data_IF_357090245314
#
_entry.id   IF_357090245314
#
_cell.length_a   1.000
_cell.length_b   1.000
_cell.length_c   1.000
_cell.angle_alpha   90.00
_cell.angle_beta   90.00
_cell.angle_gamma   90.00
#
_symmetry.space_group_name_H-M   'P 1'
#
loop_
_entity.id
_entity.type
_entity.pdbx_description
1 polymer ?
#
# COMPACT_ATOMS: atom_id res chain seq x y z
N UNK A 1 21.05 7.96 54.16
CA UNK A 1 20.31 8.64 53.43
C UNK A 1 18.77 7.58 53.19
N UNK A 2 18.45 7.52 54.21
CA UNK A 2 17.92 7.79 55.59
C UNK A 2 16.06 8.13 55.01
N UNK A 3 15.18 7.34 55.68
CA UNK A 3 15.15 7.02 56.64
C UNK A 3 13.48 6.31 56.43
N UNK A 4 13.10 5.01 57.07
CA UNK A 4 12.74 4.84 58.11
C UNK A 4 10.99 4.84 58.58
N UNK A 5 10.23 4.34 58.32
CA UNK A 5 8.91 4.07 60.18
C UNK A 5 8.25 3.00 59.23
N UNK A 6 8.11 2.46 60.66
CA UNK A 6 7.53 1.25 61.31
C UNK A 6 6.15 1.35 61.85
N UNK A 7 4.89 0.44 61.78
CA UNK A 7 4.33 -0.09 63.11
C UNK A 7 3.23 -0.89 62.79
N UNK A 8 4.04 -2.20 63.55
CA UNK A 8 3.26 -3.27 64.21
C UNK A 8 2.08 -3.01 65.15
N UNK A 9 1.20 -3.58 65.22
CA UNK A 9 0.09 -3.85 66.58
C UNK A 9 -0.76 -4.04 66.41
N UNK A 10 -1.52 -5.19 67.06
CA UNK A 10 -1.32 -6.15 68.19
C UNK A 10 -2.77 -7.02 68.38
N UNK A 11 -2.05 -7.88 68.66
CA UNK A 11 -3.51 -9.34 69.18
C UNK A 11 -3.75 -8.90 70.89
N UNK A 12 -4.95 -8.79 71.07
CA UNK A 12 -5.69 -9.04 72.31
C UNK A 12 -6.86 -9.99 72.64
N UNK A 13 -6.61 -10.90 73.07
CA UNK A 13 -7.85 -11.69 73.72
C UNK A 13 -7.52 -11.40 75.36
N UNK A 14 -9.11 -11.25 76.22
CA UNK A 14 -9.32 -11.76 77.18
C UNK A 14 -10.53 -12.05 77.27
N UNK A 15 -11.19 -12.75 78.37
CA UNK A 15 -12.37 -13.15 79.22
C UNK A 15 -12.63 -13.04 80.04
N UNK A 16 -14.68 -13.15 79.84
CA UNK A 16 -14.93 -13.03 81.33
C UNK A 16 -16.66 -13.44 81.19
N UNK A 17 -17.66 -14.30 81.64
CA UNK A 17 -17.88 -14.80 82.94
C UNK A 17 -18.79 -14.00 83.70
N UNK A 18 -19.35 -14.76 84.59
CA UNK A 18 -20.99 -14.42 85.43
C UNK A 18 -22.16 -14.38 84.75
N UNK A 19 -22.94 -14.88 84.91
CA UNK A 19 -23.60 -15.71 86.30
C UNK A 19 -25.09 -15.43 86.38
N UNK A 20 -25.95 -17.22 86.78
CA UNK A 20 -27.11 -16.86 87.09
C UNK A 20 -27.39 -15.93 88.25
N UNK A 21 -28.78 -15.84 88.08
CA UNK A 21 -29.92 -16.58 89.65
C UNK A 21 -31.07 -17.15 88.85
N UNK A 22 -31.16 -18.52 89.92
CA UNK A 22 -32.55 -19.26 89.88
C UNK A 22 -33.02 -18.16 91.13
N UNK A 23 -34.12 -18.37 91.14
CA UNK A 23 -35.03 -17.85 91.92
C UNK A 23 -36.55 -18.68 91.88
N UNK A 24 -37.05 -18.84 92.84
CA UNK A 24 -38.19 -19.86 92.44
C UNK A 24 -39.72 -18.57 93.02
N UNK A 25 -41.22 -19.38 92.41
CA UNK A 25 -42.34 -18.97 93.23
C UNK A 25 -43.09 -18.08 93.18
N UNK A 26 -44.60 -18.03 92.54
CA UNK A 26 -45.69 -18.47 93.44
C UNK A 26 -46.25 -18.38 91.85
N UNK A 27 -47.33 -19.45 92.35
CA UNK A 27 -48.74 -19.86 91.37
C UNK A 27 -49.93 -19.17 91.75
N UNK A 28 -50.49 -18.52 90.89
CA UNK A 28 -52.16 -18.17 90.83
C UNK A 28 -52.80 -18.74 90.31
N UNK A 29 -53.73 -19.19 91.21
CA UNK A 29 -54.46 -20.03 90.91
C UNK A 29 -55.43 -19.76 89.07
N UNK A 30 -55.09 -21.22 88.81
CA UNK A 30 -56.18 -21.70 87.47
C UNK A 30 -57.89 -21.16 87.09
N UNK A 31 -57.82 -19.90 86.65
CA UNK A 31 -58.79 -19.85 85.83
C UNK A 31 -59.37 -21.46 84.62
N UNK A 32 -60.35 -21.59 84.85
CA UNK A 32 -60.83 -22.99 83.94
C UNK A 32 -60.70 -22.53 82.96
N UNK A 33 -59.84 -22.25 81.51
CA UNK A 33 -60.63 -21.82 80.57
C UNK A 33 -61.03 -22.71 79.35
N UNK A 34 -61.81 -22.76 79.14
CA UNK A 34 -62.79 -23.47 78.41
C UNK A 34 -61.83 -24.07 77.17
N UNK A 35 -61.30 -25.13 76.94
CA UNK A 35 -60.79 -25.85 75.57
C UNK A 35 -61.85 -25.88 74.74
N UNK A 36 -62.35 -24.91 73.99
CA UNK A 36 -62.47 -24.87 72.87
C UNK A 36 -61.99 -25.39 71.70
N UNK A 37 -61.76 -26.16 71.23
CA UNK A 37 -61.47 -27.24 70.17
C UNK A 37 -61.53 -26.17 69.06
N UNK A 38 -60.58 -25.35 68.69
CA UNK A 38 -60.60 -24.65 67.77
C UNK A 38 -60.09 -25.23 66.22
N UNK A 39 -61.18 -26.10 65.35
CA UNK A 39 -60.61 -26.51 64.15
C UNK A 39 -59.77 -25.87 63.07
N UNK A 40 -60.08 -23.96 63.52
CA UNK A 40 -59.49 -23.30 62.73
C UNK A 40 -58.13 -23.25 62.96
N UNK A 41 -57.04 -23.47 64.04
CA UNK A 41 -55.76 -23.02 64.24
C UNK A 41 -55.08 -24.01 63.27
N UNK A 42 -55.49 -25.59 62.79
CA UNK A 42 -54.80 -26.57 62.24
C UNK A 42 -54.97 -26.03 60.72
N UNK A 43 -56.40 -25.69 60.21
CA UNK A 43 -56.67 -25.30 58.88
C UNK A 43 -55.86 -23.62 58.73
N UNK A 44 -55.32 -22.86 59.69
CA UNK A 44 -54.58 -21.73 59.80
C UNK A 44 -53.07 -21.90 59.47
N UNK A 45 -52.88 -23.31 60.23
CA UNK A 45 -51.42 -23.52 59.92
C UNK A 45 -51.04 -24.13 58.58
N UNK A 46 -52.14 -25.09 58.38
CA UNK A 46 -51.82 -25.47 57.25
C UNK A 46 -52.18 -24.40 55.23
N UNK A 47 -52.92 -23.60 55.94
CA UNK A 47 -52.92 -22.27 54.81
C UNK A 47 -51.19 -21.78 54.76
N UNK A 48 -50.67 -21.52 56.22
CA UNK A 48 -49.64 -20.95 56.52
C UNK A 48 -48.25 -21.47 55.18
N UNK A 49 -48.90 -22.97 55.97
CA UNK A 49 -47.50 -23.52 55.04
C UNK A 49 -47.50 -23.78 53.74
N UNK A 50 -48.78 -23.98 53.18
CA UNK A 50 -48.91 -23.68 51.41
C UNK A 50 -48.77 -22.89 51.08
N UNK A 51 -48.98 -21.36 51.72
CA UNK A 51 -48.49 -19.79 51.17
C UNK A 51 -46.68 -20.00 51.26
N UNK A 52 -46.19 -20.65 52.27
CA UNK A 52 -44.95 -20.60 52.36
C UNK A 52 -44.49 -21.20 51.29
N UNK A 53 -44.48 -22.67 51.22
CA UNK A 53 -44.29 -23.27 49.63
C UNK A 53 -44.70 -22.76 48.66
N UNK A 54 -45.89 -22.10 48.53
CA UNK A 54 -46.22 -21.38 46.72
C UNK A 54 -44.71 -20.00 46.70
N UNK A 55 -45.17 -19.29 47.88
CA UNK A 55 -43.66 -18.52 47.48
C UNK A 55 -42.33 -19.23 47.70
N UNK A 56 -41.74 -20.08 48.01
CA UNK A 56 -40.86 -20.38 47.77
C UNK A 56 -40.15 -21.12 46.85
N UNK A 57 -41.60 -21.72 45.93
CA UNK A 57 -41.33 -22.45 44.84
C UNK A 57 -41.53 -21.08 43.98
N UNK A 58 -42.18 -20.52 44.02
CA UNK A 58 -41.83 -18.75 42.76
C UNK A 58 -40.48 -18.30 42.96
N UNK A 59 -40.28 -18.03 44.38
CA UNK A 59 -38.77 -17.31 44.56
C UNK A 59 -38.02 -18.62 43.86
N UNK A 60 -37.74 -19.01 44.18
CA UNK A 60 -36.88 -20.79 43.26
C UNK A 60 -36.96 -20.30 42.04
N UNK A 61 -38.33 -20.57 40.95
CA UNK A 61 -38.32 -20.55 39.72
C UNK A 61 -37.98 -19.16 39.21
N UNK A 62 -38.52 -18.02 40.09
CA UNK A 62 -37.23 -16.95 39.12
C UNK A 62 -36.29 -16.35 39.82
N UNK A 63 -35.58 -16.75 40.67
CA UNK A 63 -34.26 -17.13 40.51
C UNK A 63 -33.40 -17.75 39.27
N UNK A 64 -34.09 -18.85 38.79
CA UNK A 64 -33.60 -19.63 38.15
C UNK A 64 -34.12 -19.36 36.37
N UNK A 65 -34.92 -18.77 36.54
CA UNK A 65 -34.92 -17.99 35.48
C UNK A 65 -34.38 -16.93 34.92
N UNK A 66 -34.11 -16.13 36.20
CA UNK A 66 -33.27 -14.69 36.55
C UNK A 66 -31.97 -15.45 35.88
N UNK A 67 -31.36 -16.14 36.73
CA UNK A 67 -29.76 -17.00 36.23
C UNK A 67 -29.68 -16.90 34.93
N UNK A 68 -30.71 -17.85 34.08
CA UNK A 68 -30.76 -18.49 32.54
C UNK A 68 -30.78 -17.41 31.71
N UNK A 69 -31.47 -16.05 32.16
CA UNK A 69 -31.74 -15.07 30.93
C UNK A 69 -30.56 -14.35 31.55
N UNK A 70 -29.36 -14.21 32.60
CA UNK A 70 -28.24 -13.74 32.57
C UNK A 70 -27.39 -14.15 32.22
N UNK A 71 -27.20 -15.48 32.40
CA UNK A 71 -26.10 -16.32 31.60
C UNK A 71 -26.15 -15.95 30.37
N UNK A 72 -27.42 -16.51 29.50
CA UNK A 72 -27.42 -16.06 27.89
C UNK A 72 -27.21 -14.50 27.48
N UNK A 73 -27.57 -13.56 28.06
CA UNK A 73 -26.99 -12.10 27.61
C UNK A 73 -25.40 -12.29 27.90
N UNK A 74 -24.81 -12.72 28.96
CA UNK A 74 -23.16 -12.36 29.31
C UNK A 74 -22.53 -12.92 27.99
N UNK A 75 -23.13 -14.26 27.67
CA UNK A 75 -22.82 -15.28 26.77
C UNK A 75 -22.63 -14.36 25.17
N UNK A 76 -23.87 -13.80 24.71
CA UNK A 76 -24.37 -12.99 23.89
C UNK A 76 -23.06 -11.52 23.94
N UNK A 77 -23.24 -10.62 24.71
CA UNK A 77 -22.57 -9.60 25.51
C UNK A 77 -20.98 -10.07 24.90
N UNK A 78 -20.47 -10.47 25.63
CA UNK A 78 -19.35 -11.58 25.35
C UNK A 78 -18.46 -11.50 23.90
N UNK A 79 -19.58 -12.24 23.27
CA UNK A 79 -19.02 -12.50 21.27
C UNK A 79 -19.77 -10.96 20.46
N UNK A 80 -20.22 -9.98 21.25
CA UNK A 80 -20.37 -9.46 20.95
C UNK A 80 -19.30 -7.89 20.75
N UNK A 81 -18.63 -8.62 21.89
CA UNK A 81 -17.91 -7.56 22.17
C UNK A 81 -16.40 -7.81 22.16
N UNK A 82 -16.34 -8.97 20.82
CA UNK A 82 -15.01 -9.97 20.10
C UNK A 82 -15.51 -9.31 18.60
N UNK A 83 -16.36 -9.17 18.11
CA UNK A 83 -16.87 -8.87 16.84
C UNK A 83 -16.65 -7.45 17.08
N UNK A 84 -17.07 -6.42 17.87
CA UNK A 84 -16.80 -5.21 18.05
C UNK A 84 -14.90 -4.95 17.93
N UNK A 85 -13.95 -5.56 18.69
CA UNK A 85 -12.67 -5.73 18.51
C UNK A 85 -12.33 -5.76 17.18
N UNK A 86 -12.94 -6.86 16.33
CA UNK A 86 -12.92 -7.25 15.40
C UNK A 86 -13.22 -6.25 14.14
N UNK A 87 -14.40 -5.55 14.48
CA UNK A 87 -14.50 -4.46 13.78
C UNK A 87 -13.33 -3.13 13.87
N UNK A 88 -13.53 -3.11 14.86
CA UNK A 88 -12.42 -1.91 15.62
C UNK A 88 -10.88 -2.04 14.98
N UNK A 89 -10.42 -3.20 14.60
CA UNK A 89 -9.20 -3.44 13.83
C UNK A 89 -9.28 -3.70 12.71
N UNK A 90 -10.00 -3.76 12.13
CA UNK A 90 -10.38 -4.14 10.27
C UNK A 90 -10.74 -2.43 9.86
N UNK A 91 -11.39 -1.44 10.63
CA UNK A 91 -11.66 -0.16 10.39
C UNK A 91 -10.86 0.81 10.77
N UNK A 92 -9.83 0.50 11.51
CA UNK A 92 -7.91 0.80 11.42
C UNK A 92 -7.35 0.70 10.42
N UNK A 93 -7.41 -0.54 9.96
CA UNK A 93 -6.87 -0.78 8.78
C UNK A 93 -7.44 -0.30 7.10
N UNK A 94 -8.56 -0.10 7.31
CA UNK A 94 -9.13 0.52 6.00
C UNK A 94 -9.10 1.89 5.91
N UNK A 95 -8.87 2.56 7.00
CA UNK A 95 -8.30 3.76 7.54
C UNK A 95 -7.08 4.62 6.58
N UNK A 96 -5.61 3.50 7.09
CA UNK A 96 -4.59 3.50 6.45
C UNK A 96 -4.54 3.48 5.40
N UNK A 97 -5.13 2.43 4.83
CA UNK A 97 -5.54 2.29 3.62
C UNK A 97 -5.68 3.16 2.57
N UNK A 98 -7.36 3.66 3.23
CA UNK A 98 -7.81 5.39 2.84
C UNK A 98 -6.29 6.78 2.44
N UNK A 99 -6.19 6.69 3.82
CA UNK A 99 -5.11 7.55 3.68
C UNK A 99 -4.12 7.31 2.84
N UNK A 100 -3.19 6.12 2.43
CA UNK A 100 -2.34 6.10 1.46
C UNK A 100 -2.98 6.09 0.07
N UNK A 101 -4.15 5.64 -0.21
CA UNK A 101 -5.03 5.80 -1.26
C UNK A 101 -5.68 7.36 -1.49
N UNK A 102 -5.14 8.47 -0.49
CA UNK A 102 -6.00 9.85 -1.01
C UNK A 102 -4.70 10.62 -1.43
N UNK A 103 -3.47 10.06 -1.00
CA UNK A 103 -2.06 10.78 -1.37
C UNK A 103 -1.81 10.06 -2.65
N UNK A 104 -2.01 8.69 -2.71
CA UNK A 104 -1.73 8.73 -4.30
C UNK A 104 -2.75 9.61 -5.28
N UNK A 105 -3.70 9.59 -5.05
CA UNK A 105 -4.80 10.58 -6.13
C UNK A 105 -4.20 12.33 -5.91
N UNK A 106 -3.61 12.80 -4.67
CA UNK A 106 -2.93 13.87 -4.42
C UNK A 106 -1.13 14.12 -4.86
N UNK A 107 -0.92 13.50 -5.16
CA UNK A 107 0.36 12.55 -5.97
C UNK A 107 0.39 12.99 -7.39
N UNK A 108 -0.55 13.00 -8.16
CA UNK A 108 -0.65 13.06 -9.48
C UNK A 108 -0.48 14.25 -10.61
N UNK A 109 0.47 14.22 -10.71
CA UNK A 109 1.17 15.48 -11.67
C UNK A 109 0.46 15.41 -12.66
N UNK A 110 -0.55 14.94 -13.80
CA UNK A 110 -1.35 15.04 -14.50
C UNK A 110 -0.69 14.32 -15.71
N UNK A 111 0.94 13.61 -15.71
CA UNK A 111 1.85 13.13 -16.73
C UNK A 111 1.06 11.89 -17.27
N UNK A 112 1.13 11.03 -16.41
CA UNK A 112 1.40 9.81 -17.02
C UNK A 112 -0.28 8.92 -16.41
N UNK A 113 -1.15 9.28 -15.13
CA UNK A 113 -2.04 9.13 -14.72
C UNK A 113 -3.23 8.86 -15.59
N UNK A 114 -3.55 7.89 -15.77
CA UNK A 114 -4.91 7.40 -16.58
C UNK A 114 -6.41 8.31 -15.84
N UNK A 115 -7.30 8.63 -16.60
CA UNK A 115 -8.13 9.57 -16.08
C UNK A 115 -8.98 8.56 -15.29
N UNK A 116 -9.54 7.25 -16.11
CA UNK A 116 -10.73 6.51 -15.39
C UNK A 116 -10.27 5.78 -14.19
N UNK A 117 -9.23 5.49 -14.56
CA UNK A 117 -8.23 4.46 -12.99
C UNK A 117 -8.28 5.50 -12.20
N UNK A 118 -8.34 7.07 -12.32
CA UNK A 118 -8.01 8.20 -11.27
C UNK A 118 -9.64 8.04 -10.60
N UNK A 119 -10.41 8.19 -11.31
CA UNK A 119 -12.39 8.25 -11.01
C UNK A 119 -12.53 7.38 -10.26
N UNK A 120 -12.10 5.60 -10.73
CA UNK A 120 -12.27 4.49 -10.05
C UNK A 120 -11.07 4.73 -8.27
N UNK A 121 -10.51 5.12 -8.47
CA UNK A 121 -9.89 5.27 -6.87
C UNK A 121 -10.41 6.08 -6.19
N UNK A 122 -10.76 7.56 -6.35
CA UNK A 122 -11.84 8.55 -6.51
C UNK A 122 -12.95 7.80 -5.64
N UNK A 123 -13.77 7.16 -6.64
CA UNK A 123 -15.20 6.28 -5.80
C UNK A 123 -14.54 5.35 -4.81
N UNK A 124 -13.58 4.31 -4.69
CA UNK A 124 -13.31 3.94 -4.42
C UNK A 124 -13.11 4.29 -2.26
N UNK A 125 -12.25 5.43 -2.53
CA UNK A 125 -12.07 5.98 -1.65
C UNK A 125 -13.22 6.61 -0.51
N UNK A 126 -14.59 7.14 -1.52
CA UNK A 126 -15.55 7.74 -1.12
C UNK A 126 -16.21 6.82 -0.45
N UNK A 127 -16.38 5.52 -1.24
CA UNK A 127 -17.27 4.43 -0.17
C UNK A 127 -16.51 3.50 0.86
N UNK A 128 -14.88 3.91 1.17
CA UNK A 128 -14.49 3.28 1.91
C UNK A 128 -14.45 4.57 3.14
N UNK A 129 -14.54 5.84 2.93
CA UNK A 129 -15.40 6.63 4.12
C UNK A 129 -16.27 6.54 4.61
N UNK A 130 -17.12 6.04 3.80
CA UNK A 130 -18.80 5.25 3.63
C UNK A 130 -18.60 4.83 4.96
N UNK A 131 -18.06 3.48 4.45
CA UNK A 131 -17.88 2.01 5.46
C UNK A 131 -17.35 2.52 6.49
N UNK A 132 -15.86 3.47 7.15
CA UNK A 132 -15.74 3.56 8.17
C UNK A 132 -16.65 4.69 9.33
N UNK A 133 -17.28 5.28 8.63
CA UNK A 133 -18.54 5.97 9.13
C UNK A 133 -19.35 5.44 9.68
N UNK A 134 -19.69 4.25 9.07
CA UNK A 134 -21.08 3.40 9.26
C UNK A 134 -20.53 2.67 10.58
N UNK A 135 -19.24 2.05 10.52
CA UNK A 135 -18.71 1.16 11.16
C UNK A 135 -18.31 1.88 12.95
N UNK A 136 -17.57 3.27 12.88
CA UNK A 136 -17.72 4.25 13.39
C UNK A 136 -18.82 4.50 14.69
N UNK A 137 -19.97 4.79 13.87
CA UNK A 137 -21.72 4.83 14.67
C UNK A 137 -22.20 3.62 15.18
N UNK A 138 -21.41 2.13 14.85
CA UNK A 138 -21.92 0.61 15.65
C UNK A 138 -21.08 0.81 16.57
N UNK A 139 -19.92 1.15 16.59
CA UNK A 139 -18.80 0.95 17.38
C UNK A 139 -19.33 2.10 18.52
N UNK A 140 -19.87 3.28 18.73
CA UNK A 140 -20.00 3.93 19.05
C UNK A 140 -21.55 3.50 20.17
N UNK A 141 -21.97 2.72 19.36
CA UNK A 141 -23.32 1.37 20.30
C UNK A 141 -23.34 1.21 21.85
N UNK A 142 -23.92 1.99 22.79
CA UNK A 142 -23.52 0.72 23.86
C UNK A 142 -23.94 -0.64 24.01
N UNK A 143 -23.21 -1.29 24.80
CA UNK A 143 -23.60 -2.69 24.82
C UNK A 143 -24.47 -2.57 26.77
N UNK A 144 -25.55 -2.73 26.45
CA UNK A 144 -25.96 -2.56 27.93
C UNK A 144 -25.70 -3.62 28.94
N UNK A 145 -25.66 -2.99 30.46
CA UNK A 145 -25.08 -3.42 31.46
C UNK A 145 -25.99 -3.85 32.34
N UNK A 146 -25.21 -5.40 32.94
CA UNK A 146 -26.07 -5.94 33.92
C UNK A 146 -26.37 -5.41 35.59
N UNK A 147 -27.26 -4.66 36.00
CA UNK A 147 -27.51 -4.32 37.22
C UNK A 147 -27.41 -5.50 37.95
N UNK A 148 -27.50 -4.48 39.51
CA UNK A 148 -27.90 -5.59 40.86
C UNK A 148 -28.83 -6.57 40.47
N UNK A 149 -28.60 -8.01 40.74
CA UNK A 149 -29.59 -8.47 40.64
C UNK A 149 -30.91 -8.65 42.04
N UNK A 150 -32.03 -8.38 41.69
CA UNK A 150 -33.38 -8.04 42.65
C UNK A 150 -33.27 -9.31 43.47
N UNK A 151 -34.17 -9.57 44.37
CA UNK A 151 -34.50 -10.13 45.55
C UNK A 151 -35.62 -10.29 45.41
N UNK A 152 -36.74 -10.01 45.28
CA UNK A 152 -38.35 -10.60 45.21
C UNK A 152 -38.24 -10.84 44.23
N UNK A 153 -39.04 -12.20 44.03
CA UNK A 153 -39.56 -13.06 42.77
C UNK A 153 -40.31 -12.18 42.02
N UNK A 154 -41.21 -11.09 42.12
CA UNK A 154 -41.72 -10.41 41.46
C UNK A 154 -40.87 -9.51 40.47
N UNK A 155 -39.74 -9.18 41.10
CA UNK A 155 -38.76 -8.06 41.05
C UNK A 155 -37.50 -8.98 39.55
N UNK A 156 -37.49 -10.54 40.18
CA UNK A 156 -36.97 -11.30 39.59
C UNK A 156 -37.52 -11.82 37.74
N UNK A 157 -38.73 -11.84 37.88
CA UNK A 157 -39.43 -12.19 36.83
C UNK A 157 -39.38 -11.15 35.47
N UNK A 158 -39.12 -9.65 36.20
CA UNK A 158 -39.48 -8.44 35.50
C UNK A 158 -38.12 -8.21 34.99
N UNK A 159 -36.85 -8.98 35.63
CA UNK A 159 -35.15 -8.39 35.83
C UNK A 159 -35.29 -9.44 34.42
N UNK A 160 -35.47 -10.46 34.32
CA UNK A 160 -35.63 -11.28 33.52
C UNK A 160 -36.13 -10.91 32.16
N UNK A 161 -37.12 -10.39 32.64
CA UNK A 161 -37.70 -10.22 30.79
C UNK A 161 -36.75 -8.76 30.78
N UNK A 162 -36.30 -8.08 31.27
CA UNK A 162 -35.59 -6.81 30.80
C UNK A 162 -34.30 -7.55 30.45
N UNK A 163 -33.59 -8.38 30.90
CA UNK A 163 -32.30 -9.34 30.06
C UNK A 163 -33.00 -10.07 29.15
N UNK A 164 -33.72 -10.50 28.64
CA UNK A 164 -34.42 -10.94 27.37
C UNK A 164 -34.32 -10.31 26.14
N UNK A 165 -35.14 -8.86 26.71
CA UNK A 165 -34.71 -7.93 25.55
C UNK A 165 -33.46 -7.12 25.46
N UNK A 166 -32.87 -7.00 26.82
CA UNK A 166 -31.57 -6.56 26.15
C UNK A 166 -30.80 -7.19 25.53
N UNK A 167 -30.72 -8.91 25.49
CA UNK A 167 -30.39 -9.82 24.86
C UNK A 167 -30.48 -9.44 23.45
N UNK A 168 -31.71 -9.75 23.21
CA UNK A 168 -32.11 -9.64 21.35
C UNK A 168 -31.72 -8.17 21.05
N UNK A 169 -31.65 -7.13 21.91
CA UNK A 169 -30.86 -5.89 21.40
C UNK A 169 -29.66 -6.05 21.17
N UNK A 170 -28.86 -6.84 22.18
CA UNK A 170 -27.27 -6.97 21.81
C UNK A 170 -27.05 -8.01 20.47
N UNK A 171 -27.77 -9.60 20.29
CA UNK A 171 -27.95 -10.15 19.50
C UNK A 171 -27.93 -9.28 17.87
N UNK A 172 -28.86 -7.96 17.79
CA UNK A 172 -29.37 -7.00 16.70
C UNK A 172 -28.20 -6.40 16.66
N UNK A 173 -27.34 -5.82 17.86
CA UNK A 173 -26.15 -5.42 16.71
C UNK A 173 -24.70 -6.44 16.86
N UNK A 174 -24.94 -7.45 17.84
CA UNK A 174 -23.69 -8.10 16.96
C UNK A 174 -24.08 -8.97 15.61
N UNK A 175 -25.32 -9.11 14.89
CA UNK A 175 -25.03 -9.32 13.48
C UNK A 175 -25.18 -8.04 12.71
N UNK A 176 -25.53 -6.75 13.28
CA UNK A 176 -25.06 -5.71 12.56
C UNK A 176 -23.11 -5.48 12.43
N UNK A 177 -22.81 -5.33 13.54
CA UNK A 177 -21.12 -5.63 13.46
C UNK A 177 -21.18 -6.53 12.33
N UNK A 178 -21.28 -7.70 12.54
CA UNK A 178 -20.85 -8.84 11.24
C UNK A 178 -21.05 -8.65 10.14
N UNK A 179 -21.63 -7.77 9.89
CA UNK A 179 -22.09 -7.37 8.84
C UNK A 179 -21.47 -6.27 8.00
N UNK A 180 -21.55 -5.35 9.47
CA UNK A 180 -20.10 -4.37 9.01
C UNK A 180 -19.24 -4.68 8.80
N UNK A 181 -18.53 -5.95 9.17
CA UNK A 181 -17.54 -6.63 9.18
C UNK A 181 -16.89 -6.95 7.59
N UNK A 182 -18.14 -7.44 6.90
CA UNK A 182 -18.11 -7.75 5.62
C UNK A 182 -18.05 -6.67 4.98
N UNK A 183 -18.80 -5.63 4.95
CA UNK A 183 -18.62 -4.25 4.61
C UNK A 183 -17.62 -3.65 3.96
N UNK A 184 -16.86 -3.85 5.35
CA UNK A 184 -14.86 -3.00 5.57
C UNK A 184 -14.42 -3.62 4.96
N UNK A 185 -14.59 -5.42 4.92
CA UNK A 185 -13.44 -5.94 4.02
C UNK A 185 -14.08 -5.69 2.27
N UNK A 186 -14.89 -5.79 2.42
CA UNK A 186 -15.66 -5.35 0.94
C UNK A 186 -15.01 -3.97 0.51
N UNK A 187 -15.14 -3.05 0.99
CA UNK A 187 -14.24 -1.49 0.62
C UNK A 187 -13.10 -1.51 0.40
N UNK A 188 -12.29 -2.10 1.53
CA UNK A 188 -10.82 -2.48 1.65
C UNK A 188 -10.62 -3.54 0.55
N UNK A 189 -10.74 -4.36 -0.46
CA UNK A 189 -10.74 -5.02 -0.92
C UNK A 189 -10.88 -4.25 -2.61
N UNK A 190 -11.99 -3.36 -2.72
CA UNK A 190 -11.87 -2.79 -3.59
C UNK A 190 -11.22 -1.49 -3.80
N UNK A 191 -10.70 -0.71 -2.83
CA UNK A 191 -9.97 0.30 -2.47
C UNK A 191 -8.51 -0.18 -2.79
N UNK A 192 -8.23 -1.37 -2.44
CA UNK A 192 -6.74 -2.28 -2.79
C UNK A 192 -6.73 -2.22 -4.36
N UNK A 193 -7.98 -3.08 -4.90
CA UNK A 193 -7.72 -3.67 -6.33
C UNK A 193 -7.58 -2.10 -7.27
N UNK A 194 -8.46 -0.83 -6.95
CA UNK A 194 -8.49 0.08 -7.66
C UNK A 194 -7.47 0.98 -7.39
N UNK A 195 -6.10 0.82 -6.20
CA UNK A 195 -5.12 1.53 -6.07
C UNK A 195 -4.45 1.17 -6.63
N UNK A 196 -4.11 -0.57 -7.28
CA UNK A 196 -2.93 -1.40 -7.37
C UNK A 196 -3.25 -1.27 -9.02
N UNK A 197 -4.49 -1.19 -9.62
CA UNK A 197 -4.85 -0.65 -10.77
C UNK A 197 -4.52 0.83 -11.24
N UNK A 198 -4.45 1.91 -10.44
CA UNK A 198 -3.67 2.63 -10.56
C UNK A 198 -2.32 2.85 -11.01
N UNK A 199 -1.69 2.22 -10.30
CA UNK A 199 -0.14 1.81 -9.96
C UNK A 199 0.27 1.44 -11.85
N UNK A 200 -0.49 0.52 -11.83
CA UNK A 200 -0.37 -0.49 -13.06
C UNK A 200 -0.40 -0.18 -14.21
N UNK A 201 -1.62 1.06 -14.16
CA UNK A 201 -1.77 1.45 -15.44
C UNK A 201 -1.02 2.53 -15.90
N UNK A 202 -0.74 3.47 -14.95
CA UNK A 202 0.04 4.59 -14.59
C UNK A 202 1.87 3.92 -15.19
N UNK A 203 2.41 3.13 -14.32
CA UNK A 203 3.67 2.64 -14.63
C UNK A 203 3.15 2.10 -16.10
N UNK A 204 1.93 1.27 -16.87
CA UNK A 204 2.65 0.89 -17.66
C UNK A 204 2.13 1.95 -19.44
N UNK A 205 1.77 3.25 -18.70
CA UNK A 205 1.93 4.98 -19.56
C UNK A 205 3.35 4.85 -19.59
N UNK A 206 4.45 4.49 -18.75
CA UNK A 206 5.78 4.70 -19.35
C UNK A 206 6.85 4.58 -20.48
N UNK A 207 6.00 3.20 -21.01
CA UNK A 207 6.54 3.12 -22.69
C UNK A 207 6.33 3.81 -23.68
N UNK A 208 4.87 4.62 -23.69
CA UNK A 208 4.16 5.66 -24.47
C UNK A 208 5.19 6.44 -24.11
N UNK A 209 4.89 6.83 -23.23
CA UNK A 209 5.68 8.38 -22.35
C UNK A 209 6.98 8.73 -23.57
N UNK A 210 8.09 8.16 -22.58
CA UNK A 210 9.49 7.38 -23.53
C UNK A 210 9.54 7.93 -24.76
N UNK A 211 8.69 6.68 -25.62
CA UNK A 211 8.58 7.17 -26.88
C UNK A 211 8.16 8.49 -27.77
N UNK A 212 7.71 9.24 -26.96
CA UNK A 212 7.08 10.31 -27.48
C UNK A 212 8.05 11.75 -26.78
N UNK A 213 9.16 10.97 -25.70
CA UNK A 213 10.16 12.18 -25.40
C UNK A 213 11.52 11.32 -26.02
N UNK A 214 11.53 11.81 -27.46
CA UNK A 214 13.00 10.65 -28.02
C UNK A 214 13.94 11.66 -27.87
N UNK A 215 14.44 12.85 -27.53
CA UNK A 215 15.44 13.10 -27.10
C UNK A 215 15.86 13.31 -25.43
N UNK A 216 15.32 13.22 -24.40
CA UNK A 216 15.25 12.75 -23.28
C UNK A 216 16.84 12.00 -23.05
N UNK A 217 17.53 12.53 -21.68
CA UNK A 217 18.68 11.52 -21.67
C UNK A 217 18.11 10.49 -21.57
N UNK A 218 19.33 9.24 -21.47
CA UNK A 218 19.19 8.04 -21.56
C UNK A 218 19.53 7.56 -20.15
N UNK A 219 19.81 7.96 -19.09
CA UNK A 219 20.15 8.22 -17.01
C UNK A 219 18.07 8.49 -16.67
N UNK A 220 17.65 9.30 -17.68
CA UNK A 220 16.41 9.70 -17.18
C UNK A 220 15.31 8.43 -17.48
N UNK A 221 15.59 8.41 -18.90
CA UNK A 221 14.96 7.42 -19.50
C UNK A 221 15.05 5.88 -18.58
N UNK A 222 16.33 5.22 -18.35
CA UNK A 222 16.36 3.98 -17.58
C UNK A 222 15.60 4.47 -16.17
N UNK A 223 16.02 5.96 -15.22
CA UNK A 223 15.24 6.03 -14.55
C UNK A 223 13.76 5.81 -14.10
N UNK A 224 13.13 6.67 -15.40
CA UNK A 224 11.85 6.38 -15.65
C UNK A 224 11.11 4.59 -15.59
N UNK A 225 12.23 3.95 -16.21
CA UNK A 225 11.61 2.31 -16.51
C UNK A 225 12.22 1.53 -15.27
N UNK A 226 12.60 1.56 -14.05
CA UNK A 226 12.80 1.56 -12.76
C UNK A 226 11.81 1.91 -11.98
N UNK A 227 11.90 3.06 -11.92
CA UNK A 227 10.40 3.81 -11.22
C UNK A 227 9.15 3.12 -11.66
N UNK A 228 9.33 3.15 -12.96
CA UNK A 228 7.57 2.40 -13.59
C UNK A 228 7.24 0.49 -13.43
N UNK A 229 8.86 0.02 -13.27
CA UNK A 229 8.97 -1.60 -13.15
C UNK A 229 9.12 -1.66 -11.36
N UNK A 230 9.09 -0.62 -10.26
CA UNK A 230 8.89 -0.67 -9.15
C UNK A 230 7.59 -0.21 -9.00
N UNK A 231 6.73 0.52 -9.51
CA UNK A 231 5.59 0.95 -9.32
C UNK A 231 4.86 -0.23 -9.62
N UNK A 232 4.97 -1.18 -10.79
CA UNK A 232 4.43 -2.13 -11.30
C UNK A 232 4.56 -3.68 -10.14
N UNK A 233 5.08 -3.47 -9.47
CA UNK A 233 5.20 -4.37 -8.39
C UNK A 233 4.37 -4.51 -7.26
N UNK A 234 3.86 -3.80 -6.92
CA UNK A 234 3.19 -3.25 -5.76
C UNK A 234 1.72 -4.07 -5.95
N UNK A 235 1.81 -4.61 -4.59
CA UNK A 235 0.49 -5.37 -4.39
C UNK A 235 -0.55 -5.15 -3.33
N UNK A 236 0.11 -3.92 -2.83
CA UNK A 236 -1.09 -3.28 -1.36
C UNK A 236 -0.83 -2.03 -1.68
N UNK A 237 -1.87 -0.99 -1.18
CA UNK A 237 -1.79 0.39 -0.98
C UNK A 237 -1.45 1.35 0.54
N UNK A 238 0.03 1.34 0.59
CA UNK A 238 0.54 1.87 1.56
C UNK A 238 1.41 2.63 1.59
N UNK A 239 2.47 2.90 2.69
CA UNK A 239 3.17 4.21 2.26
C UNK A 239 4.37 4.14 1.53
N UNK A 240 4.69 2.67 0.74
CA UNK A 240 5.54 1.89 -0.36
C UNK A 240 5.06 1.92 -1.54
N UNK A 241 4.05 2.48 -1.83
CA UNK A 241 2.76 2.17 -2.64
C UNK A 241 2.75 4.07 -3.11
N UNK A 242 2.50 4.79 -1.99
CA UNK A 242 2.68 5.79 -2.40
C UNK A 242 3.99 6.78 -2.74
N UNK A 243 5.29 6.27 -2.06
CA UNK A 243 6.34 6.51 -2.46
C UNK A 243 7.23 5.83 -3.79
N UNK A 244 6.24 4.78 -4.43
CA UNK A 244 7.15 4.46 -5.18
C UNK A 244 6.39 4.96 -6.84
N UNK A 245 4.63 5.67 -6.39
CA UNK A 245 3.98 6.21 -6.96
C UNK A 245 4.61 7.62 -7.68
N UNK A 246 4.96 8.22 -6.27
CA UNK A 246 5.73 9.31 -6.27
C UNK A 246 7.19 9.82 -7.27
N UNK A 247 8.21 8.62 -6.65
CA UNK A 247 8.95 8.34 -7.76
C UNK A 247 8.76 8.31 -9.32
N UNK A 248 7.92 7.42 -9.46
CA UNK A 248 7.40 7.70 -11.23
C UNK A 248 6.95 8.56 -12.01
N UNK A 249 6.23 9.31 -10.79
CA UNK A 249 5.69 10.87 -10.97
C UNK A 249 7.16 11.92 -11.89
N UNK A 250 7.73 11.66 -10.56
CA UNK A 250 8.70 12.79 -10.53
C UNK A 250 9.48 12.19 -11.75
N UNK A 251 10.21 10.89 -12.39
CA UNK A 251 10.81 10.69 -13.23
C UNK A 251 10.37 11.05 -14.32
N UNK A 252 8.66 10.54 -14.56
CA UNK A 252 8.32 11.09 -16.22
C UNK A 252 8.48 12.59 -16.04
N UNK A 253 8.08 13.43 -14.93
CA UNK A 253 8.52 14.89 -14.84
C UNK A 253 9.88 15.62 -15.25
N UNK A 254 11.06 14.74 -14.72
CA UNK A 254 12.36 14.87 -15.09
C UNK A 254 12.91 14.62 -17.00
N UNK A 255 12.19 13.43 -17.31
CA UNK A 255 12.15 12.85 -18.82
C UNK A 255 11.97 14.06 -19.59
N UNK A 256 10.99 14.94 -19.20
CA UNK A 256 10.10 15.89 -20.15
C UNK A 256 11.25 16.90 -19.96
N UNK A 257 11.77 17.36 -18.71
CA UNK A 257 12.44 18.55 -18.50
C UNK A 257 13.94 18.24 -19.23
N UNK A 258 14.54 16.76 -19.22
CA UNK A 258 15.75 16.50 -19.97
C UNK A 258 15.44 17.06 -21.30
N UNK A 259 14.66 16.35 -21.77
CA UNK A 259 14.23 16.49 -23.16
C UNK A 259 14.18 18.34 -23.58
N UNK A 260 13.34 19.01 -23.10
CA UNK A 260 13.61 20.01 -23.13
C UNK A 260 14.66 21.06 -22.97
N UNK A 261 15.63 20.53 -21.82
CA UNK A 261 16.93 20.84 -22.33
C UNK A 261 17.79 20.26 -23.30
N UNK A 262 18.03 19.54 -23.58
CA UNK A 262 18.67 18.70 -24.76
C UNK A 262 17.72 19.71 -26.07
N UNK A 263 16.63 19.86 -26.45
CA UNK A 263 16.49 20.62 -27.55
C UNK A 263 16.47 22.31 -27.90
N UNK A 264 16.34 22.65 -26.30
CA UNK A 264 17.37 24.08 -25.89
C UNK A 264 18.74 24.02 -26.66
N UNK A 265 19.41 23.28 -25.95
CA UNK A 265 21.18 22.90 -26.65
C UNK A 265 21.19 22.86 -28.17
N UNK A 266 20.07 22.06 -28.24
CA UNK A 266 20.22 22.01 -29.92
C UNK A 266 19.66 22.85 -31.01
N UNK A 267 18.95 24.01 -30.11
CA UNK A 267 18.30 25.08 -30.99
C UNK A 267 19.11 25.91 -31.93
N UNK A 268 18.77 26.53 -32.35
CA UNK A 268 19.43 27.74 -33.97
C UNK A 268 19.42 26.94 -34.97
N UNK A 269 19.97 27.34 -36.17
CA UNK A 269 19.99 26.98 -37.95
C UNK A 269 20.19 25.71 -37.92
N UNK A 270 20.39 24.45 -37.06
CA UNK A 270 20.85 23.27 -37.67
C UNK A 270 20.30 22.52 -36.94
N UNK A 271 18.97 22.69 -36.31
CA UNK A 271 18.01 21.59 -35.22
C UNK A 271 17.25 21.03 -36.00
N UNK A 272 16.93 21.26 -37.49
CA UNK A 272 16.42 20.12 -38.25
C UNK A 272 17.16 19.15 -38.90
N UNK A 273 18.58 19.49 -39.09
CA UNK A 273 19.45 18.16 -39.25
C UNK A 273 20.06 17.58 -38.44
N UNK A 274 20.35 17.89 -36.91
CA UNK A 274 20.30 17.11 -35.87
C UNK A 274 19.13 16.16 -35.39
N UNK A 275 17.93 16.42 -35.45
CA UNK A 275 17.64 15.55 -35.30
C UNK A 275 16.58 14.83 -36.83
N UNK A 276 17.22 15.34 -37.66
CA UNK A 276 17.61 13.70 -38.46
C UNK A 276 18.38 12.93 -38.49
N UNK A 277 19.46 13.35 -38.34
CA UNK A 277 20.77 12.89 -37.82
C UNK A 277 20.20 11.97 -36.92
N UNK A 278 20.02 12.49 -35.73
CA UNK A 278 19.94 11.50 -34.60
C UNK A 278 19.09 10.38 -34.66
N UNK A 279 17.99 10.57 -35.20
CA UNK A 279 16.51 9.35 -36.01
C UNK A 279 17.67 8.87 -36.76
N UNK A 280 18.03 9.32 -37.27
CA UNK A 280 18.74 8.21 -38.61
C UNK A 280 20.11 7.34 -37.43
N UNK A 281 20.54 7.95 -36.71
CA UNK A 281 21.34 7.31 -35.76
C UNK A 281 20.29 5.94 -35.24
N UNK A 282 19.64 6.09 -34.41
CA UNK A 282 18.16 5.52 -33.99
C UNK A 282 18.08 4.05 -34.86
N UNK A 283 17.76 4.81 -35.77
CA UNK A 283 17.28 3.71 -36.69
C UNK A 283 17.92 2.13 -36.93
N UNK A 284 19.72 2.97 -36.88
CA UNK A 284 21.02 1.94 -37.09
C UNK A 284 21.02 1.29 -35.95
N UNK A 285 20.74 1.31 -34.63
CA UNK A 285 20.88 0.68 -33.22
C UNK A 285 20.26 0.23 -32.31
N UNK A 286 18.88 -0.15 -32.59
CA UNK A 286 17.84 -1.11 -32.26
C UNK A 286 18.47 -1.63 -30.95
N UNK A 287 17.57 -1.27 -29.88
CA UNK A 287 17.79 -1.85 -28.69
C UNK A 287 19.29 -1.45 -27.68
N UNK A 288 19.74 -0.21 -28.06
CA UNK A 288 20.45 0.74 -27.66
C UNK A 288 19.78 2.50 -27.18
N UNK A 289 20.56 2.47 -25.87
CA UNK A 289 19.57 3.79 -25.43
C UNK A 289 21.70 4.54 -26.26
N UNK A 290 20.41 5.95 -27.05
CA UNK A 290 21.28 6.53 -27.73
C UNK A 290 21.16 8.44 -26.97
N UNK A 291 21.85 8.71 -26.53
CA UNK A 291 22.44 10.49 -26.35
C UNK A 291 23.28 10.93 -27.58
N UNK A 292 23.10 12.17 -27.69
CA UNK A 292 23.99 13.47 -28.49
C UNK A 292 23.76 14.64 -27.98
N UNK A 293 25.29 14.63 -28.58
CA UNK A 293 25.94 16.19 -27.83
C UNK A 293 26.18 16.93 -28.88
N UNK A 294 26.54 18.20 -29.00
CA UNK A 294 27.09 19.03 -30.26
C UNK A 294 27.15 20.11 -30.12
N UNK A 295 28.99 20.01 -31.02
CA UNK A 295 29.74 20.65 -30.44
C UNK A 295 29.98 21.12 -31.79
N UNK A 296 31.09 22.38 -31.91
CA UNK A 296 31.72 22.83 -33.21
C UNK A 296 32.98 22.39 -33.87
N UNK A 297 33.67 21.71 -32.55
CA UNK A 297 35.13 20.96 -33.19
C UNK A 297 34.95 19.58 -31.90
N UNK A 298 34.82 18.42 -32.40
CA UNK A 298 34.98 17.07 -31.85
C UNK A 298 36.59 16.23 -32.27
N UNK A 299 37.29 16.09 -31.38
CA UNK A 299 38.31 15.26 -31.61
C UNK A 299 39.20 15.94 -32.59
N UNK A 300 39.03 17.60 -32.44
CA UNK A 300 40.14 18.76 -32.43
C UNK A 300 39.84 18.77 -34.41
N UNK A 301 38.85 18.17 -34.88
CA UNK A 301 37.88 18.38 -36.25
C UNK A 301 36.61 19.00 -36.21
N UNK A 302 36.25 19.47 -37.43
CA UNK A 302 34.64 20.05 -37.25
C UNK A 302 35.02 21.83 -37.93
N UNK A 303 36.51 22.31 -38.42
CA UNK A 303 36.26 23.21 -39.60
C UNK A 303 36.63 23.51 -40.77
N UNK A 304 36.93 24.18 -42.06
CA UNK A 304 37.21 23.82 -43.12
C UNK A 304 36.57 22.90 -43.67
N UNK A 305 35.54 22.02 -43.21
CA UNK A 305 34.88 21.13 -44.11
C UNK A 305 35.01 20.01 -43.50
N UNK A 306 36.28 19.65 -42.48
CA UNK A 306 36.36 18.59 -41.48
C UNK A 306 35.00 18.14 -40.89
N UNK A 307 35.04 16.94 -40.24
CA UNK A 307 33.91 16.49 -39.52
C UNK A 307 34.73 15.39 -38.41
N UNK A 308 34.06 15.81 -37.30
CA UNK A 308 34.25 15.05 -36.18
C UNK A 308 33.06 14.02 -35.39
N UNK A 309 33.34 13.37 -34.77
CA UNK A 309 32.42 12.21 -34.17
C UNK A 309 33.29 11.79 -33.19
N UNK A 310 32.82 10.98 -31.97
CA UNK A 310 33.18 10.49 -30.78
C UNK A 310 31.96 10.35 -30.10
N UNK A 311 31.92 8.53 -29.76
CA UNK A 311 31.10 8.07 -28.99
C UNK A 311 31.70 7.63 -27.68
N UNK A 312 30.81 7.31 -26.50
CA UNK A 312 30.92 6.68 -25.35
C UNK A 312 29.99 5.96 -24.99
N UNK A 313 30.37 4.53 -24.68
CA UNK A 313 29.51 3.55 -24.39
C UNK A 313 29.47 2.76 -23.34
N UNK A 314 28.23 2.09 -22.70
CA UNK A 314 28.56 1.42 -21.40
C UNK A 314 27.79 -0.06 -21.42
N UNK A 315 28.70 -1.66 -21.12
CA UNK A 315 27.90 -2.37 -21.12
C UNK A 315 27.10 -2.77 -20.46
N UNK A 316 26.07 -1.71 -19.48
CA UNK A 316 25.29 -2.25 -18.48
C UNK A 316 23.83 -2.76 -19.38
N UNK A 317 22.90 -2.25 -18.47
CA UNK A 317 21.63 -3.01 -19.33
C UNK A 317 20.71 -2.01 -18.41
N UNK A 318 19.77 -1.42 -19.34
CA UNK A 318 20.01 -1.43 -20.80
C UNK A 318 21.28 -0.85 -21.29
N UNK A 319 21.88 -1.39 -22.67
CA UNK A 319 23.11 -1.16 -23.44
C UNK A 319 22.96 0.79 -23.69
N UNK A 320 23.64 1.66 -23.25
CA UNK A 320 23.73 2.57 -23.66
C UNK A 320 24.60 3.80 -24.22
N UNK A 321 25.02 4.62 -24.86
CA UNK A 321 25.95 5.74 -25.13
C UNK A 321 25.74 6.55 -25.72
N UNK A 322 26.47 7.70 -26.09
CA UNK A 322 26.48 8.96 -25.74
C UNK A 322 27.24 8.95 -27.54
N UNK A 323 27.04 10.02 -28.14
CA UNK A 323 27.36 10.21 -29.58
C UNK A 323 27.61 11.49 -29.34
N UNK A 324 29.04 12.45 -29.20
CA UNK A 324 29.30 13.66 -29.65
C UNK A 324 29.70 14.14 -31.33
N UNK A 325 29.10 14.87 -31.91
CA UNK A 325 29.22 14.98 -32.98
C UNK A 325 29.36 16.72 -33.48
N UNK A 326 30.40 16.53 -34.57
CA UNK A 326 30.61 18.21 -34.66
C UNK A 326 29.62 19.10 -35.28
N UNK A 327 29.41 20.21 -35.62
CA UNK A 327 28.27 21.47 -36.10
C UNK A 327 28.31 20.91 -37.45
N UNK A 328 29.69 20.77 -38.07
CA UNK A 328 29.81 20.54 -39.59
C UNK A 328 29.38 19.22 -40.19
N UNK A 329 29.39 17.96 -39.22
CA UNK A 329 27.91 17.08 -39.58
C UNK A 329 26.41 17.43 -40.09
N UNK A 330 26.01 18.27 -39.63
CA UNK A 330 24.58 18.72 -39.33
C UNK A 330 24.57 19.86 -41.14
N UNK A 331 25.63 20.32 -40.74
CA UNK A 331 26.26 21.57 -41.97
C UNK A 331 26.20 20.89 -43.17
N UNK A 332 26.56 19.82 -43.45
CA UNK A 332 26.90 19.14 -44.25
C UNK A 332 25.83 17.75 -44.32
N UNK A 333 24.73 17.49 -43.92
CA UNK A 333 23.29 16.81 -44.18
C UNK A 333 23.24 16.87 -44.95
N UNK A 334 22.03 15.83 -46.11
CA UNK A 334 22.69 14.86 -45.63
C UNK A 334 23.31 13.96 -46.36
N UNK A 335 24.99 14.82 -47.15
CA UNK A 335 25.86 13.81 -48.17
C UNK A 335 26.42 12.85 -47.29
N UNK A 336 26.94 11.93 -48.43
CA UNK A 336 27.68 10.94 -48.10
C UNK A 336 28.46 10.29 -46.90
N UNK A 337 29.40 10.95 -47.06
CA UNK A 337 30.50 11.32 -45.96
C UNK A 337 29.72 11.75 -44.36
N UNK A 338 29.11 12.68 -44.51
CA UNK A 338 28.20 12.42 -42.95
C UNK A 338 27.46 11.34 -42.61
N UNK A 339 26.70 10.71 -43.24
CA UNK A 339 26.29 9.52 -42.62
C UNK A 339 27.18 8.37 -42.83
N UNK A 340 28.55 8.22 -43.75
CA UNK A 340 29.35 7.53 -43.53
C UNK A 340 30.02 7.61 -41.93
N UNK A 341 29.90 8.97 -41.36
CA UNK A 341 30.72 9.19 -40.16
C UNK A 341 29.48 8.47 -39.04
N UNK A 342 28.31 9.30 -39.67
CA UNK A 342 27.34 9.10 -38.26
C UNK A 342 27.56 7.46 -38.14
N UNK A 343 27.09 6.55 -38.83
CA UNK A 343 27.03 5.08 -38.87
C UNK A 343 28.46 4.69 -38.44
N UNK A 344 29.11 5.26 -38.53
CA UNK A 344 30.69 4.66 -37.50
C UNK A 344 30.54 5.12 -36.26
N UNK A 345 30.35 6.10 -36.18
CA UNK A 345 30.07 6.38 -34.76
C UNK A 345 28.95 5.35 -34.14
N UNK A 346 27.85 4.88 -34.67
CA UNK A 346 26.94 4.03 -34.16
C UNK A 346 27.32 2.73 -34.06
N UNK A 347 28.28 2.78 -34.61
CA UNK A 347 29.11 1.09 -34.82
C UNK A 347 29.85 1.00 -33.27
N UNK A 348 30.36 1.65 -32.52
CA UNK A 348 30.96 1.66 -31.67
C UNK A 348 29.72 1.75 -30.44
N UNK A 349 28.44 2.64 -30.76
CA UNK A 349 27.43 2.40 -29.78
C UNK A 349 26.83 1.07 -29.79
N UNK A 350 26.67 0.47 -31.14
CA UNK A 350 25.72 -0.99 -31.01
C UNK A 350 26.90 -2.23 -30.19
N UNK A 351 28.10 -1.66 -30.34
CA UNK A 351 29.23 -2.75 -29.94
C UNK A 351 28.17 -3.28 -28.50
N UNK A 352 28.13 -2.46 -27.89
CA UNK A 352 27.20 -2.76 -26.60
C UNK A 352 26.67 -4.11 -26.11
N UNK A 353 26.13 -4.36 -27.70
CA UNK A 353 25.10 -5.83 -27.90
C UNK A 353 26.10 -6.79 -28.28
N UNK A 354 27.40 -6.45 -28.91
CA UNK A 354 27.65 -7.35 -29.78
C UNK A 354 29.18 -7.47 -29.15
N UNK A 355 29.45 -7.11 -27.86
CA UNK A 355 30.66 -7.56 -26.91
C UNK A 355 31.60 -8.34 -27.28
N UNK A 356 30.85 -9.67 -27.00
CA UNK A 356 31.32 -11.00 -27.69
C UNK A 356 32.10 -11.23 -29.33
N UNK A 357 31.47 -10.64 -29.88
CA UNK A 357 31.79 -10.73 -31.83
C UNK A 357 33.63 -10.45 -31.97
N UNK A 358 33.70 -9.46 -31.40
CA UNK A 358 34.67 -8.60 -31.26
C UNK A 358 35.66 -8.46 -30.31
N UNK A 359 37.36 -7.95 -30.85
CA UNK A 359 38.32 -7.73 -29.96
C UNK A 359 37.74 -6.61 -29.06
N UNK A 360 36.91 -5.83 -28.38
CA UNK A 360 37.01 -4.90 -27.94
C UNK A 360 38.29 -4.19 -26.50
N UNK A 361 39.45 -5.05 -26.61
CA UNK A 361 40.71 -4.86 -25.66
C UNK A 361 41.67 -3.74 -26.10
N UNK A 362 41.58 -2.98 -27.36
CA UNK A 362 42.38 -1.89 -28.13
C UNK A 362 41.30 -1.14 -28.77
N UNK A 363 41.91 -0.05 -29.10
CA UNK A 363 41.69 1.46 -29.54
C UNK A 363 41.44 0.91 -31.12
N UNK A 364 42.53 0.30 -31.94
CA UNK A 364 42.58 -0.38 -33.04
C UNK A 364 41.39 -1.02 -33.20
N UNK A 365 41.64 -2.35 -32.72
CA UNK A 365 40.16 -3.26 -32.89
C UNK A 365 38.56 -2.58 -32.83
N UNK A 366 38.88 -1.48 -32.00
CA UNK A 366 37.32 -0.66 -31.57
C UNK A 366 37.01 -0.09 -32.91
N UNK A 367 38.14 0.83 -33.38
CA UNK A 367 37.82 1.77 -34.93
C UNK A 367 37.54 0.88 -36.15
N UNK A 368 37.96 -0.80 -36.15
CA UNK A 368 37.73 -1.35 -36.82
C UNK A 368 36.54 -2.06 -36.78
N UNK A 369 36.06 -2.52 -36.06
CA UNK A 369 34.81 -2.66 -35.56
C UNK A 369 33.81 -1.69 -36.41
N UNK A 370 33.69 -0.65 -35.47
CA UNK A 370 33.08 0.83 -35.85
C UNK A 370 32.79 0.99 -37.34
N UNK A 371 34.21 1.12 -38.37
CA UNK A 371 34.55 0.65 -39.34
C UNK A 371 33.64 -0.70 -40.53
N UNK A 372 33.65 -1.82 -39.69
CA UNK A 372 33.18 -2.79 -40.22
C UNK A 372 31.88 -2.63 -40.10
N UNK A 373 31.30 -2.16 -39.09
CA UNK A 373 29.50 -2.10 -39.00
C UNK A 373 29.24 -0.85 -40.12
N UNK A 374 29.64 0.11 -40.88
CA UNK A 374 29.62 0.81 -41.36
C UNK A 374 29.84 0.50 -42.86
N UNK A 375 30.70 -0.36 -42.85
CA UNK A 375 30.51 -1.18 -44.70
C UNK A 375 29.97 -1.65 -44.79
N UNK A 376 29.63 -2.61 -43.47
CA UNK A 376 28.29 -4.02 -43.51
C UNK A 376 26.50 -3.07 -44.22
N UNK A 377 26.89 -1.76 -43.10
CA UNK A 377 25.62 -1.24 -43.52
C UNK A 377 25.31 -0.84 -44.95
N UNK A 378 26.42 -0.64 -45.77
CA UNK A 378 26.57 -0.05 -47.43
C UNK A 378 27.23 1.21 -46.91
N UNK A 379 27.66 2.18 -46.13
CA UNK A 379 28.06 3.01 -46.34
C UNK A 379 29.68 3.07 -46.49
N UNK A 380 30.50 3.21 -47.52
CA UNK A 380 31.12 3.20 -48.03
C UNK A 380 31.89 4.04 -48.31
N UNK A 381 31.65 5.43 -48.37
CA UNK A 381 32.48 6.77 -48.39
C UNK A 381 33.91 6.83 -47.39
N UNK A 382 34.75 7.45 -47.39
CA UNK A 382 36.07 7.22 -47.00
C UNK A 382 35.29 7.60 -45.28
N UNK A 383 34.75 8.61 -45.33
CA UNK A 383 34.44 9.12 -43.73
C UNK A 383 33.80 7.80 -42.82
N UNK A 384 33.81 7.08 -43.26
CA UNK A 384 32.80 5.73 -42.08
C UNK A 384 34.37 5.17 -41.79
N UNK A 385 35.38 5.68 -41.63
CA UNK A 385 36.35 5.32 -40.95
C UNK A 385 37.90 4.72 -41.51
N UNK A 386 38.05 4.31 -42.87
CA UNK A 386 38.49 3.59 -44.11
C UNK A 386 39.22 4.66 -43.92
N UNK A 387 39.56 5.86 -44.13
CA UNK A 387 40.73 6.77 -44.14
C UNK A 387 41.23 7.12 -43.30
N UNK A 388 40.96 7.51 -41.68
CA UNK A 388 41.64 7.15 -40.63
C UNK A 388 42.37 6.04 -40.06
N UNK A 389 41.80 5.09 -40.05
CA UNK A 389 41.78 3.71 -39.48
C UNK A 389 42.35 2.32 -40.33
N UNK A 390 41.98 2.59 -41.75
CA UNK A 390 42.13 1.62 -42.92
C UNK A 390 41.18 0.65 -42.92
N UNK A 391 41.14 -0.12 -43.63
CA UNK A 391 40.38 -1.23 -44.32
C UNK A 391 39.96 -2.35 -42.82
N UNK A 392 38.92 -2.56 -42.54
CA UNK A 392 38.90 -3.78 -41.33
C UNK A 392 39.01 -5.73 -41.69
N UNK A 393 39.42 -6.12 -41.04
CA UNK A 393 39.57 -7.66 -41.65
C UNK A 393 37.93 -7.63 -42.11
N UNK A 394 37.41 -8.88 -43.20
CA UNK A 394 36.78 -9.47 -43.49
C UNK A 394 35.77 -10.39 -42.23
N UNK A 395 36.73 -10.73 -41.38
CA UNK A 395 35.59 -11.31 -40.52
C UNK A 395 35.29 -10.44 -39.14
N UNK A 396 35.66 -9.12 -39.23
CA UNK A 396 34.79 -7.94 -38.71
C UNK A 396 33.72 -7.60 -39.07
N UNK A 397 33.70 -7.42 -40.56
CA UNK A 397 32.42 -7.08 -41.62
C UNK A 397 31.42 -8.16 -41.68
N UNK A 398 31.77 -9.49 -41.50
CA UNK A 398 30.98 -10.46 -41.42
C UNK A 398 30.28 -10.60 -39.98
N UNK A 399 31.14 -10.54 -38.90
CA UNK A 399 30.65 -10.71 -37.67
C UNK A 399 29.40 -9.39 -37.22
N UNK A 400 30.15 -7.99 -37.84
CA UNK A 400 29.54 -6.87 -37.78
C UNK A 400 27.94 -6.95 -38.15
N UNK A 401 27.91 -7.40 -39.64
CA UNK A 401 26.73 -7.80 -39.97
C UNK A 401 25.61 -8.63 -39.58
N UNK A 402 26.60 -9.50 -38.88
CA UNK A 402 25.90 -10.93 -37.88
C UNK A 402 25.01 -10.23 -37.02
N UNK A 403 25.01 -8.72 -36.71
CA UNK A 403 24.60 -8.44 -35.02
C UNK A 403 23.36 -8.03 -34.87
N UNK A 404 23.40 -7.15 -35.93
CA UNK A 404 21.92 -7.02 -36.61
C UNK A 404 21.00 -7.53 -36.31
#
# INVERSE_FOLDING_TARGET
>A
MDDASSHEGQSGALPGGHALPLRFASASASAPSVRKRRPGLVWGVVGAIAVIVTITTLQLTANGSYDAAEEQFREVAHTTSATRLTLDEANTELRDTEGSAVLLLESDTGILVDPAAKESLTAAVATAGDATSSADALLAEPVPVIGEKPTWFWELYTGAGSLDEDRQRVERLDRQLQDEVETIGTAGNTLTESGVALLTTTASAAGAHESAHVSARNDDIIALREAAATASAIATIDDDAVTAFRALQATAAQLIASEDAELAEKSGPLLGARLEIEEFARSLAPGVLLDFDWAPIVNGVGYNGSMGGYTTWWWDDPGRATIELSNSVAEQWPADRSKALVVHEVGHAISVKCADMYDASTQDSIEKWATAWAISMGYTDDANGVWAYGYPPQNYIDAAAGCR
#
